data_IF_446832216839
#
_entry.id   IF_446832216839
#
_cell.length_a   1.000
_cell.length_b   1.000
_cell.length_c   1.000
_cell.angle_alpha   90.00
_cell.angle_beta   90.00
_cell.angle_gamma   90.00
#
_symmetry.space_group_name_H-M   'P 1'
#
loop_
_entity.id
_entity.type
_entity.pdbx_description
1 polymer ?
#
# COMPACT_ATOMS: atom_id res chain seq x y z
N UNK A 1 24.13 -26.89 -14.20
CA UNK A 1 23.43 -25.74 -15.21
C UNK A 1 23.63 -24.61 -14.22
N UNK A 2 22.95 -24.82 -13.22
CA UNK A 2 22.91 -23.47 -12.30
C UNK A 2 24.52 -22.91 -11.76
N UNK A 3 25.47 -23.87 -10.93
CA UNK A 3 27.07 -23.73 -10.70
C UNK A 3 27.74 -23.40 -11.75
N UNK A 4 27.52 -23.67 -13.02
CA UNK A 4 28.45 -23.08 -13.96
C UNK A 4 27.94 -21.41 -14.58
N UNK A 5 27.07 -21.23 -14.05
CA UNK A 5 26.64 -20.23 -14.71
C UNK A 5 27.04 -18.78 -13.47
N UNK A 6 26.96 -19.26 -12.40
CA UNK A 6 26.89 -18.59 -11.01
C UNK A 6 28.78 -18.43 -11.23
N UNK A 7 29.68 -19.20 -11.55
CA UNK A 7 31.07 -19.01 -11.56
C UNK A 7 30.99 -18.42 -12.70
N UNK A 8 30.68 -18.20 -13.77
CA UNK A 8 30.80 -18.03 -15.14
C UNK A 8 30.48 -15.91 -14.69
N UNK A 9 29.39 -15.92 -14.23
CA UNK A 9 28.78 -14.31 -13.04
C UNK A 9 30.06 -13.82 -12.19
N UNK A 10 30.65 -14.89 -11.62
CA UNK A 10 31.62 -14.16 -10.62
C UNK A 10 33.12 -13.92 -11.07
N UNK A 11 33.42 -14.77 -12.46
CA UNK A 11 34.53 -14.14 -12.94
C UNK A 11 34.06 -13.25 -13.88
N UNK A 12 33.07 -12.80 -14.64
CA UNK A 12 32.52 -11.53 -14.90
C UNK A 12 32.83 -9.99 -14.18
N UNK A 13 32.19 -10.99 -13.16
CA UNK A 13 32.18 -9.53 -12.00
C UNK A 13 33.41 -9.10 -11.49
N UNK A 14 34.26 -10.36 -11.49
CA UNK A 14 36.05 -9.64 -11.06
C UNK A 14 36.50 -9.11 -12.14
N UNK A 15 36.05 -9.37 -13.62
CA UNK A 15 36.92 -8.32 -14.47
C UNK A 15 36.60 -7.30 -14.64
N UNK A 16 34.83 -7.11 -14.08
CA UNK A 16 34.44 -5.79 -14.37
C UNK A 16 35.26 -4.66 -13.11
N UNK A 17 35.67 -5.66 -12.11
CA UNK A 17 36.01 -4.42 -10.56
C UNK A 17 37.46 -4.40 -10.99
N UNK A 18 38.25 -5.33 -11.67
CA UNK A 18 39.59 -4.44 -11.96
C UNK A 18 39.67 -3.63 -13.08
N UNK A 19 38.57 -3.82 -13.83
CA UNK A 19 38.88 -2.86 -14.69
C UNK A 19 38.74 -1.53 -14.29
N UNK A 20 37.51 -1.20 -13.48
CA UNK A 20 37.19 -0.17 -12.39
C UNK A 20 38.38 0.14 -11.47
N UNK A 21 38.84 -0.70 -11.51
CA UNK A 21 40.40 -0.17 -10.45
C UNK A 21 41.33 0.41 -10.75
N UNK A 22 41.48 -0.29 -12.41
CA UNK A 22 42.27 0.23 -13.08
C UNK A 22 42.22 1.67 -13.95
N UNK A 23 41.06 2.36 -13.76
CA UNK A 23 40.03 3.04 -14.59
C UNK A 23 40.95 4.38 -12.86
N UNK A 24 40.26 4.12 -11.91
CA UNK A 24 39.98 4.58 -10.73
C UNK A 24 41.66 4.70 -10.09
N UNK A 25 42.37 3.83 -10.55
CA UNK A 25 44.30 4.28 -10.42
C UNK A 25 44.49 5.69 -11.13
N UNK A 26 44.20 5.51 -12.32
CA UNK A 26 44.66 6.19 -13.01
C UNK A 26 44.02 7.85 -12.99
N UNK A 27 42.91 7.69 -12.44
CA UNK A 27 41.78 9.03 -12.20
C UNK A 27 42.83 9.71 -10.73
N UNK A 28 42.93 8.69 -9.98
CA UNK A 28 42.90 9.44 -8.49
C UNK A 28 44.21 9.38 -7.96
N UNK A 29 45.29 8.82 -8.61
CA UNK A 29 46.92 8.89 -8.19
C UNK A 29 47.27 7.82 -7.02
N UNK A 30 46.83 9.13 -5.80
CA UNK A 30 47.59 8.41 -4.46
C UNK A 30 45.88 7.88 -3.48
N UNK A 31 44.84 7.95 -3.90
CA UNK A 31 43.37 7.23 -3.33
C UNK A 31 43.02 6.22 -4.48
N UNK A 32 43.81 5.89 -5.34
CA UNK A 32 42.95 5.56 -6.56
C UNK A 32 42.85 4.16 -6.95
N UNK A 33 42.67 3.18 -6.10
CA UNK A 33 42.12 1.90 -5.50
C UNK A 33 40.47 1.97 -5.20
N UNK A 34 40.90 2.84 -3.98
CA UNK A 34 39.36 3.11 -3.21
C UNK A 34 38.60 3.64 -4.04
N UNK A 35 39.17 5.28 -4.47
CA UNK A 35 38.14 6.05 -5.30
C UNK A 35 37.40 5.75 -6.63
N UNK A 36 38.29 4.28 -7.06
CA UNK A 36 37.89 3.80 -8.32
C UNK A 36 36.60 3.11 -7.83
N UNK A 37 36.74 2.25 -7.03
CA UNK A 37 35.71 1.28 -6.52
C UNK A 37 34.48 2.46 -5.79
N UNK A 38 34.90 3.40 -5.32
CA UNK A 38 33.80 4.35 -4.64
C UNK A 38 33.01 4.16 -6.15
N UNK A 39 33.99 5.14 -7.19
CA UNK A 39 32.81 5.56 -8.25
C UNK A 39 32.32 4.61 -8.81
N UNK A 40 32.57 3.21 -9.28
CA UNK A 40 31.83 2.00 -9.81
C UNK A 40 31.01 1.44 -9.10
N UNK A 41 30.61 1.08 -7.39
CA UNK A 41 29.87 0.35 -6.59
C UNK A 41 29.19 1.83 -5.80
N UNK A 42 29.88 2.40 -5.77
CA UNK A 42 29.29 4.18 -4.73
C UNK A 42 28.45 4.91 -5.55
N UNK A 43 28.43 5.06 -7.01
CA UNK A 43 27.77 5.68 -7.42
C UNK A 43 26.23 5.35 -7.74
N UNK A 44 26.41 3.82 -7.77
CA UNK A 44 25.31 3.02 -7.68
C UNK A 44 24.14 2.86 -6.22
N UNK A 45 25.36 2.82 -4.76
CA UNK A 45 24.36 2.69 -3.62
C UNK A 45 24.14 4.40 -3.40
N UNK A 46 24.21 5.29 -3.98
CA UNK A 46 24.11 6.89 -4.21
C UNK A 46 22.78 7.11 -4.86
N UNK A 47 23.03 6.30 -5.58
CA UNK A 47 21.66 6.21 -6.75
C UNK A 47 20.21 5.90 -6.24
N UNK A 48 20.57 4.46 -5.25
CA UNK A 48 19.30 4.33 -4.33
C UNK A 48 19.56 4.91 -3.49
N UNK A 49 20.30 5.23 -2.31
CA UNK A 49 19.45 6.48 -1.37
C UNK A 49 19.23 7.51 -1.83
N UNK A 50 19.35 8.29 -3.20
CA UNK A 50 18.82 9.38 -3.59
C UNK A 50 17.00 9.14 -4.12
N UNK A 51 17.17 7.78 -4.50
CA UNK A 51 15.70 6.74 -5.08
C UNK A 51 14.98 7.07 -4.16
N UNK A 52 15.33 6.16 -2.76
CA UNK A 52 14.60 5.90 -1.38
C UNK A 52 14.45 7.43 -1.16
N UNK A 53 15.34 8.19 -0.71
CA UNK A 53 14.95 9.60 -0.20
C UNK A 53 13.67 10.22 -0.92
N UNK A 54 13.71 10.23 -2.14
CA UNK A 54 12.72 11.15 -3.20
C UNK A 54 11.53 10.26 -2.89
N UNK A 55 11.50 8.83 -3.20
CA UNK A 55 10.05 8.39 -2.61
C UNK A 55 9.73 8.36 -1.46
N UNK A 56 10.47 8.34 -0.32
CA UNK A 56 9.97 8.25 1.37
C UNK A 56 9.58 10.25 1.12
N UNK A 57 10.55 10.91 0.80
CA UNK A 57 9.49 12.73 0.82
C UNK A 57 8.09 12.45 -0.09
N UNK A 58 8.10 11.86 -1.16
CA UNK A 58 6.73 11.72 -2.10
C UNK A 58 5.56 11.34 -1.05
N UNK A 59 5.80 10.08 -0.45
CA UNK A 59 5.02 9.12 0.20
C UNK A 59 4.46 10.04 1.35
N UNK A 60 5.24 10.65 2.21
CA UNK A 60 5.04 11.06 3.19
C UNK A 60 4.46 12.08 3.22
N UNK A 61 4.73 13.33 1.68
CA UNK A 61 3.80 14.51 1.18
C UNK A 61 2.47 14.13 1.00
N UNK A 62 2.40 12.76 0.39
CA UNK A 62 0.87 12.17 -0.25
C UNK A 62 0.25 11.61 1.49
N UNK A 63 0.64 11.45 2.31
CA UNK A 63 0.36 10.76 3.51
C UNK A 63 -0.28 11.95 4.47
N UNK A 64 0.84 13.08 4.54
CA UNK A 64 0.45 14.43 4.68
C UNK A 64 -1.20 15.45 4.22
N UNK A 65 -0.95 15.19 3.15
CA UNK A 65 -2.01 15.73 2.48
C UNK A 65 -3.33 15.23 1.87
N UNK A 66 -3.27 13.79 2.08
CA UNK A 66 -4.32 12.99 1.23
C UNK A 66 -4.31 11.69 1.79
N UNK A 67 -3.95 11.33 2.69
CA UNK A 67 -4.33 9.96 3.84
C UNK A 67 -4.68 10.41 4.97
N UNK A 68 -5.55 9.81 5.61
CA UNK A 68 -6.85 9.73 6.88
C UNK A 68 -7.83 9.20 6.71
N UNK A 69 -8.55 9.31 7.81
CA UNK A 69 -10.34 9.13 7.85
C UNK A 69 -11.05 10.16 7.32
N UNK A 70 -12.20 10.45 7.04
CA UNK A 70 -12.97 11.69 6.81
C UNK A 70 -14.52 10.65 7.42
N UNK A 71 -14.97 11.28 8.25
CA UNK A 71 -16.16 10.90 8.88
C UNK A 71 -17.44 11.71 8.22
N UNK A 72 -18.05 11.04 7.38
CA UNK A 72 -19.07 12.23 6.55
C UNK A 72 -20.33 12.13 7.68
N UNK A 73 -20.37 10.52 8.13
CA UNK A 73 -21.63 10.61 9.03
C UNK A 73 -21.66 9.94 10.58
N UNK A 74 -21.66 10.35 11.03
CA UNK A 74 -21.02 9.59 12.65
C UNK A 74 -21.91 8.28 12.76
N UNK A 75 -21.01 7.34 13.65
CA UNK A 75 -21.68 6.34 14.00
C UNK A 75 -23.47 6.45 15.05
N UNK A 76 -23.28 7.48 15.06
CA UNK A 76 -24.44 8.02 16.55
C UNK A 76 -25.58 8.89 15.85
N UNK A 77 -24.77 9.48 14.66
CA UNK A 77 -25.95 9.95 13.57
C UNK A 77 -26.90 9.17 12.96
N UNK A 78 -26.12 8.45 12.01
CA UNK A 78 -26.67 7.19 11.47
C UNK A 78 -27.73 6.19 11.99
N UNK A 79 -27.16 5.75 13.76
CA UNK A 79 -28.12 5.35 14.55
C UNK A 79 -29.60 6.29 14.64
N UNK A 80 -29.38 7.42 15.02
CA UNK A 80 -30.95 8.16 14.95
C UNK A 80 -31.52 7.95 13.68
N UNK A 81 -30.55 8.12 12.27
CA UNK A 81 -31.36 8.18 10.94
C UNK A 81 -32.16 6.72 10.60
N UNK A 82 -31.61 5.60 11.49
CA UNK A 82 -31.81 4.38 10.90
C UNK A 82 -33.39 3.72 11.95
N UNK A 83 -32.59 4.37 13.01
CA UNK A 83 -33.66 4.31 13.87
C UNK A 83 -33.85 2.74 14.57
N UNK A 84 -34.91 2.19 14.81
CA UNK A 84 -35.36 0.84 15.22
C UNK A 84 -34.43 -0.14 14.25
N UNK A 85 -34.24 0.04 13.45
CA UNK A 85 -33.37 -0.96 12.39
C UNK A 85 -32.37 -1.37 12.80
N UNK A 86 -31.41 -0.63 13.80
CA UNK A 86 -30.29 -0.55 14.25
C UNK A 86 -30.23 -1.57 14.82
N UNK A 87 -31.37 -1.99 15.95
CA UNK A 87 -31.42 -3.71 16.70
C UNK A 87 -30.64 -4.66 15.85
N UNK A 88 -31.52 -4.56 14.35
CA UNK A 88 -31.34 -5.58 13.92
C UNK A 88 -30.30 -6.02 13.13
N UNK A 89 -29.04 -4.56 13.26
CA UNK A 89 -27.79 -5.03 12.62
C UNK A 89 -26.83 -5.64 13.08
N UNK A 90 -26.56 -7.10 12.69
CA UNK A 90 -25.71 -7.92 12.76
C UNK A 90 -24.85 -7.70 12.17
N UNK A 91 -23.49 -8.11 12.50
CA UNK A 91 -22.37 -8.26 12.06
C UNK A 91 -22.09 -9.83 10.63
N UNK A 92 -21.99 -9.67 9.66
CA UNK A 92 -21.96 -10.67 9.07
C UNK A 92 -20.95 -11.50 9.26
N UNK A 93 -20.89 -12.76 9.70
CA UNK A 93 -19.79 -13.34 9.50
C UNK A 93 -19.27 -13.77 7.91
N UNK A 94 -18.31 -13.66 8.61
CA UNK A 94 -16.83 -13.80 7.38
C UNK A 94 -17.69 -15.28 6.15
N UNK A 95 -18.53 -15.92 6.61
CA UNK A 95 -18.47 -17.39 6.13
C UNK A 95 -19.66 -17.19 5.37
N UNK A 96 -20.75 -15.91 5.55
CA UNK A 96 -21.87 -15.51 4.51
C UNK A 96 -21.57 -14.68 3.32
N UNK A 97 -20.35 -14.59 3.09
CA UNK A 97 -20.29 -13.65 1.86
C UNK A 97 -20.49 -13.74 0.64
N UNK A 98 -21.63 -14.76 0.42
CA UNK A 98 -22.36 -15.12 -1.02
C UNK A 98 -22.93 -14.21 -1.09
N UNK A 99 -22.81 -13.52 -3.12
CA UNK A 99 -23.20 -12.98 -3.79
C UNK A 99 -23.54 -11.55 -2.97
N UNK A 100 -22.26 -10.71 -3.34
CA UNK A 100 -22.35 -9.31 -3.52
C UNK A 100 -23.04 -9.00 -4.50
N UNK A 101 -24.21 -8.01 -4.17
CA UNK A 101 -25.12 -7.98 -5.67
C UNK A 101 -25.40 -6.58 -6.12
N UNK A 102 -23.95 -5.82 -6.31
CA UNK A 102 -23.50 -4.50 -6.73
C UNK A 102 -22.74 -4.33 -7.47
N UNK A 103 -23.06 -3.45 -8.25
CA UNK A 103 -22.22 -3.30 -9.55
C UNK A 103 -20.97 -2.25 -9.09
N UNK A 104 -20.13 -2.16 -9.61
CA UNK A 104 -19.16 -0.90 -10.04
C UNK A 104 -19.83 0.71 -9.48
N UNK A 105 -19.37 1.37 -8.80
CA UNK A 105 -20.22 2.52 -8.53
C UNK A 105 -18.70 3.93 -9.07
N UNK A 106 -19.22 4.24 -9.65
CA UNK A 106 -18.14 5.98 -10.43
C UNK A 106 -18.63 7.02 -8.95
N UNK A 107 -18.03 7.61 -8.36
CA UNK A 107 -17.82 9.05 -7.72
C UNK A 107 -16.45 9.28 -8.28
N UNK A 108 -16.65 10.40 -8.66
CA UNK A 108 -15.69 11.41 -8.66
C UNK A 108 -14.44 10.83 -9.90
N UNK A 109 -15.06 10.83 -10.98
CA UNK A 109 -15.10 10.16 -12.40
C UNK A 109 -13.86 8.63 -11.64
N UNK A 110 -13.71 8.06 -10.56
CA UNK A 110 -13.01 6.79 -10.01
C UNK A 110 -14.24 6.18 -9.66
N UNK A 111 -13.96 4.38 -10.10
CA UNK A 111 -14.66 3.83 -10.23
C UNK A 111 -13.79 2.49 -8.93
N UNK A 112 -15.36 2.46 -8.29
CA UNK A 112 -14.43 1.65 -6.83
C UNK A 112 -15.81 0.29 -6.92
N UNK A 113 -14.80 -0.73 -6.85
CA UNK A 113 -15.60 -2.22 -6.61
C UNK A 113 -15.50 -2.78 -5.17
N UNK A 114 -16.94 -3.51 -5.11
CA UNK A 114 -17.45 -3.85 -4.04
C UNK A 114 -16.47 -4.91 -3.16
N UNK A 115 -15.94 -4.91 -2.02
CA UNK A 115 -15.14 -5.85 -1.24
C UNK A 115 -15.77 -6.37 -0.14
N UNK A 116 -16.45 -5.96 0.22
CA UNK A 116 -17.44 -6.57 1.69
C UNK A 116 -18.30 -5.76 1.99
N UNK A 117 -19.02 -6.47 2.99
CA UNK A 117 -20.76 -6.30 3.52
C UNK A 117 -20.34 -6.38 4.79
N UNK A 118 -20.53 -4.87 5.35
CA UNK A 118 -20.36 -5.09 7.28
C UNK A 118 -21.59 -5.69 7.71
N UNK A 119 -22.98 -5.13 7.33
CA UNK A 119 -24.18 -5.52 7.68
C UNK A 119 -25.52 -5.30 6.65
N UNK A 120 -26.46 -5.49 6.89
CA UNK A 120 -27.53 -6.13 6.00
C UNK A 120 -27.57 -4.16 5.28
N UNK A 121 -27.11 -2.85 5.38
CA UNK A 121 -27.07 -2.00 4.92
C UNK A 121 -25.73 -1.26 4.43
N UNK A 122 -24.64 -1.66 5.54
CA UNK A 122 -23.06 -1.30 4.95
C UNK A 122 -22.42 -2.00 3.93
N UNK A 123 -22.03 -1.48 3.16
CA UNK A 123 -21.24 -2.14 1.96
C UNK A 123 -20.00 -1.33 1.62
N UNK A 124 -18.59 -1.90 2.10
CA UNK A 124 -17.40 -1.41 1.95
C UNK A 124 -17.06 -1.31 0.23
N UNK A 125 -16.72 -0.64 -0.14
CA UNK A 125 -16.09 0.02 -1.72
C UNK A 125 -14.97 0.18 -1.90
N UNK A 126 -13.53 -0.58 -2.51
CA UNK A 126 -12.47 0.22 -2.50
C UNK A 126 -11.99 0.54 -4.18
N UNK A 127 -11.14 1.53 -3.99
CA UNK A 127 -10.45 1.68 -5.54
C UNK A 127 -8.94 1.62 -5.01
N UNK A 128 -8.22 0.75 -6.30
CA UNK A 128 -7.13 0.94 -5.76
C UNK A 128 -6.22 1.68 -7.49
N UNK A 129 -5.34 3.05 -7.00
CA UNK A 129 -5.17 3.75 -8.10
C UNK A 129 -3.61 3.78 -7.43
N UNK A 130 -2.74 3.34 -9.44
CA UNK A 130 -1.41 3.18 -9.30
C UNK A 130 -0.92 4.82 -9.59
N UNK A 131 -0.46 5.60 -8.50
CA UNK A 131 0.15 6.96 -8.27
C UNK A 131 1.76 7.01 -9.53
N UNK A 132 2.17 5.98 -9.45
CA UNK A 132 3.73 5.87 -9.70
C UNK A 132 3.97 4.77 -9.99
N UNK A 133 5.64 4.08 -10.45
CA UNK A 133 5.77 2.96 -10.27
C UNK A 133 6.26 2.20 -9.16
N UNK A 134 6.18 2.94 -7.99
CA UNK A 134 6.33 2.15 -6.36
C UNK A 134 5.32 2.75 -5.54
N UNK A 135 4.85 3.87 -5.89
CA UNK A 135 3.61 4.23 -5.29
C UNK A 135 2.02 3.99 -5.41
N UNK A 136 0.91 3.47 -4.94
CA UNK A 136 -0.29 2.83 -4.91
C UNK A 136 -0.95 4.14 -3.55
N UNK A 137 -2.59 4.49 -4.35
CA UNK A 137 -3.29 4.95 -3.27
C UNK A 137 -4.29 3.70 -3.01
N UNK A 138 -4.59 3.67 -2.03
CA UNK A 138 -5.88 2.81 -1.91
C UNK A 138 -6.91 3.82 -0.64
N UNK A 139 -8.19 4.07 -1.49
CA UNK A 139 -9.19 4.66 -1.03
C UNK A 139 -10.65 4.02 -1.11
N UNK A 140 -11.06 3.65 0.08
CA UNK A 140 -12.20 3.01 0.40
C UNK A 140 -13.25 3.90 0.86
N UNK A 141 -14.75 3.07 0.79
CA UNK A 141 -15.62 3.90 1.10
C UNK A 141 -16.49 3.05 1.55
N UNK A 142 -17.16 3.60 3.12
CA UNK A 142 -18.10 2.67 3.44
C UNK A 142 -19.83 3.80 3.62
N UNK A 143 -20.76 2.72 2.58
CA UNK A 143 -21.77 3.45 1.95
C UNK A 143 -22.82 2.57 2.65
N UNK A 144 -23.67 3.51 2.78
CA UNK A 144 -25.45 3.16 3.19
C UNK A 144 -25.67 2.87 1.78
N UNK A 145 -26.18 1.30 1.90
CA UNK A 145 -27.21 1.02 0.84
C UNK A 145 -28.77 1.47 0.45
N UNK A 146 -29.15 1.66 1.69
CA UNK A 146 -30.54 2.27 1.75
C UNK A 146 -30.22 3.40 0.87
N UNK A 147 -29.75 4.36 1.71
CA UNK A 147 -29.79 5.55 1.98
C UNK A 147 -28.92 6.28 0.71
N UNK A 148 -27.78 5.08 0.02
CA UNK A 148 -26.79 5.55 -0.90
C UNK A 148 -25.36 6.69 -0.68
N UNK A 149 -25.70 7.08 0.96
CA UNK A 149 -24.80 8.15 1.38
C UNK A 149 -23.58 7.28 1.88
N UNK A 150 -21.79 7.90 1.57
CA UNK A 150 -21.09 7.86 1.83
C UNK A 150 -21.05 8.10 3.77
N UNK A 151 -20.61 7.50 4.22
CA UNK A 151 -20.47 7.63 5.70
C UNK A 151 -19.09 7.36 6.33
N UNK A 152 -18.04 7.15 5.41
CA UNK A 152 -16.64 7.19 5.71
C UNK A 152 -16.13 6.66 4.19
N UNK A 153 -14.91 7.95 4.46
CA UNK A 153 -13.89 7.64 3.43
C UNK A 153 -13.01 7.58 4.09
N UNK A 154 -12.02 6.68 3.63
CA UNK A 154 -10.60 6.60 4.09
C UNK A 154 -9.67 6.51 3.10
N UNK A 155 -8.41 7.36 3.23
CA UNK A 155 -6.97 7.22 2.09
C UNK A 155 -6.15 6.63 2.99
N UNK A 156 -5.23 5.57 2.33
CA UNK A 156 -3.99 5.63 2.11
C UNK A 156 -3.02 5.07 1.83
N UNK A 157 -1.93 5.56 1.25
CA UNK A 157 -0.26 5.40 0.47
C UNK A 157 -0.02 4.67 1.34
N UNK A 158 0.16 3.91 -0.04
CA UNK A 158 1.18 2.58 0.29
C UNK A 158 2.71 2.96 -0.47
N UNK A 159 3.62 2.11 -0.82
CA UNK A 159 4.93 2.21 -1.29
C UNK A 159 5.69 0.72 -1.32
N UNK A 160 6.22 0.84 -2.17
CA UNK A 160 6.90 -1.04 -2.37
C UNK A 160 7.98 -0.88 -3.80
N UNK A 161 8.38 -2.13 -3.91
CA UNK A 161 8.99 -2.64 -4.90
C UNK A 161 8.45 -3.30 -5.74
N UNK A 162 7.01 -3.57 -5.52
CA UNK A 162 5.90 -4.88 -5.92
C UNK A 162 6.64 -6.14 -5.87
N UNK A 163 6.28 -7.14 -6.74
CA UNK A 163 6.77 -8.68 -6.64
C UNK A 163 7.26 -8.68 -8.54
N UNK A 164 8.42 -9.17 -8.31
CA UNK A 164 8.88 -9.71 -9.41
C UNK A 164 8.95 -10.92 -9.97
N UNK A 165 9.06 -11.61 -11.54
CA UNK A 165 8.74 -12.85 -11.91
C UNK A 165 9.21 -14.17 -10.87
N UNK A 166 10.34 -13.80 -10.08
CA UNK A 166 10.92 -14.84 -9.10
C UNK A 166 10.23 -15.02 -7.62
N UNK A 167 9.15 -13.75 -7.53
CA UNK A 167 9.26 -13.82 -6.12
C UNK A 167 10.33 -12.32 -5.66
N UNK A 168 9.96 -11.32 -4.92
CA UNK A 168 10.77 -10.40 -4.44
C UNK A 168 11.08 -9.33 -5.44
N UNK A 169 11.45 -8.17 -5.10
CA UNK A 169 12.12 -7.28 -6.50
C UNK A 169 13.67 -6.89 -6.23
N UNK A 170 14.17 -6.25 -7.46
CA UNK A 170 15.56 -5.83 -7.09
C UNK A 170 15.91 -5.07 -6.25
N UNK A 171 14.77 -3.96 -6.07
CA UNK A 171 14.39 -3.02 -5.40
C UNK A 171 14.02 -3.27 -4.29
N UNK A 172 14.25 -4.12 -3.44
CA UNK A 172 14.27 -4.52 -1.94
C UNK A 172 14.00 -3.52 -0.89
N UNK A 173 15.35 -2.58 -1.48
CA UNK A 173 15.33 -1.81 -0.44
C UNK A 173 14.03 -0.47 0.10
N UNK A 174 12.97 -0.56 -1.16
CA UNK A 174 11.92 0.45 -1.13
C UNK A 174 10.94 -0.60 -0.12
N UNK A 175 10.95 -1.50 0.20
CA UNK A 175 10.11 -1.90 1.03
C UNK A 175 10.10 -1.55 2.56
N UNK A 176 11.30 -0.89 3.18
CA UNK A 176 11.84 -0.15 4.00
C UNK A 176 10.97 1.36 4.04
N UNK A 177 10.42 2.13 3.04
CA UNK A 177 9.82 2.88 3.06
C UNK A 177 9.13 2.83 4.26
N UNK A 178 8.50 4.36 5.10
CA UNK A 178 8.01 4.02 5.69
C UNK A 178 6.34 4.92 5.15
N UNK A 179 5.32 4.37 4.97
CA UNK A 179 4.16 4.51 4.23
C UNK A 179 2.85 4.94 5.39
N UNK A 180 1.99 5.32 4.86
CA UNK A 180 0.66 5.23 6.00
C UNK A 180 -0.16 4.16 5.75
N UNK A 181 -0.19 3.20 5.71
CA UNK A 181 -1.07 1.94 4.59
C UNK A 181 -1.69 1.38 6.04
N UNK A 182 -0.74 1.61 7.27
CA UNK A 182 -1.80 1.10 8.51
C UNK A 182 -3.36 1.30 8.40
N UNK A 183 -3.82 2.26 7.94
CA UNK A 183 -4.85 2.57 7.36
C UNK A 183 -6.18 2.04 6.76
N UNK A 184 -5.40 0.78 6.20
CA UNK A 184 -5.96 -0.08 5.04
C UNK A 184 -6.78 -1.41 6.18
N UNK A 185 -5.87 -1.91 7.63
CA UNK A 185 -6.43 -2.86 7.92
C UNK A 185 -7.40 -3.07 9.01
N UNK A 186 -6.57 -2.45 10.25
CA UNK A 186 -6.73 -2.41 11.45
C UNK A 186 -7.90 -1.16 11.50
N UNK A 187 -7.25 -0.23 11.54
CA UNK A 187 -9.38 0.81 11.55
C UNK A 187 -10.17 0.71 11.02
N UNK A 188 -10.08 0.17 9.73
CA UNK A 188 -11.03 -0.29 9.01
C UNK A 188 -12.06 -1.11 9.77
N UNK A 189 -11.56 -2.05 10.26
CA UNK A 189 -12.50 -3.00 11.33
C UNK A 189 -12.90 -2.32 12.03
N UNK A 190 -12.04 -1.64 12.73
CA UNK A 190 -12.91 -1.39 14.56
C UNK A 190 -13.83 0.33 13.72
N UNK A 191 -13.60 1.10 12.92
CA UNK A 191 -14.60 1.79 12.46
C UNK A 191 -15.66 0.87 11.98
N UNK A 192 -15.65 0.26 10.92
CA UNK A 192 -16.96 -0.60 10.20
C UNK A 192 -17.51 -1.39 11.67
N UNK A 193 -16.89 -1.99 12.62
CA UNK A 193 -17.95 -1.97 13.81
C UNK A 193 -18.71 -0.91 14.53
N UNK A 194 -17.79 0.04 14.57
CA UNK A 194 -18.84 1.30 15.08
C UNK A 194 -20.53 1.48 14.27
N UNK A 195 -20.59 0.68 13.06
CA UNK A 195 -21.80 1.33 12.33
C UNK A 195 -22.15 -0.12 12.19
N UNK A 196 -22.01 -1.41 13.54
CA UNK A 196 -22.53 -2.60 13.65
C UNK A 196 -23.32 -2.99 14.97
N UNK A 197 -24.17 -3.47 15.18
CA UNK A 197 -24.58 -3.93 16.66
C UNK A 197 -23.78 -4.94 16.94
N UNK A 198 -22.72 -4.99 17.70
CA UNK A 198 -21.54 -5.67 17.97
C UNK A 198 -21.81 -6.87 18.85
N UNK A 199 -23.18 -6.04 19.73
CA UNK A 199 -23.78 -7.21 21.51
C UNK A 199 -24.29 -8.08 20.54
N UNK A 200 -24.79 -8.40 19.41
CA UNK A 200 -25.58 -9.42 18.81
C UNK A 200 -24.55 -10.57 18.13
N UNK A 201 -23.24 -9.91 18.15
CA UNK A 201 -21.99 -10.74 17.63
C UNK A 201 -21.43 -12.25 18.40
N UNK A 202 -21.32 -11.62 20.15
CA UNK A 202 -21.28 -12.75 20.78
C UNK A 202 -22.09 -13.34 21.18
N UNK A 203 -21.54 -14.45 20.67
CA UNK A 203 -21.72 -15.74 21.58
C UNK A 203 -20.72 -16.53 22.40
N UNK A 204 -20.35 -16.07 23.61
CA UNK A 204 -19.53 -16.99 24.24
C UNK A 204 -19.69 -18.21 24.23
#
# INVERSE_FOLDING_TARGET
MLGLAILFGLLVWIVVTLIAMRIGYKIAKKKGLFAGFMLTMGGWIVYWAIEFAYIQAKVSYLCEQEAGITVYVTPEQWRKQIGAEWNTLRKYNEIESQSYPVREITIDNKNFIPVSQINKNIIVYSNWERLSQFISKYTGLLIDKTSQKILVKYVSISAGSGTWIAGGSPKFWLNYLNTCSDLEGYEQADIAEQYSNSTLGVKR
#
